data_IF_256865171576
#
_entry.id   IF_256865171576
#
_cell.length_a   1.000
_cell.length_b   1.000
_cell.length_c   1.000
_cell.angle_alpha   90.00
_cell.angle_beta   90.00
_cell.angle_gamma   90.00
#
_symmetry.space_group_name_H-M   'P 1'
#
loop_
_entity.id
_entity.type
_entity.pdbx_description
1 polymer ?
#
# COMPACT_ATOMS: atom_id res chain seq x y z
N UNK A 1 16.67 -10.13 15.66
CA UNK A 1 15.67 -9.62 14.81
C UNK A 1 16.17 -9.11 13.34
N UNK A 2 17.35 -8.35 13.28
CA UNK A 2 17.99 -7.41 12.29
C UNK A 2 18.31 -8.80 11.34
N UNK A 3 19.54 -9.85 11.79
CA UNK A 3 19.87 -11.00 11.03
C UNK A 3 18.99 -11.72 10.74
N UNK A 4 17.67 -12.23 11.04
CA UNK A 4 16.66 -12.79 10.51
C UNK A 4 16.51 -11.96 9.44
N UNK A 5 15.83 -10.86 9.34
CA UNK A 5 15.48 -9.58 8.43
C UNK A 5 16.09 -9.92 7.05
N UNK A 6 17.79 -9.80 7.21
CA UNK A 6 18.62 -10.04 6.03
C UNK A 6 18.73 -10.92 5.61
N UNK A 7 18.52 -12.33 6.20
CA UNK A 7 18.60 -13.75 5.88
C UNK A 7 17.03 -13.77 4.58
N UNK A 8 16.40 -13.39 4.78
CA UNK A 8 14.64 -13.49 4.61
C UNK A 8 14.88 -12.47 3.07
N UNK A 9 15.37 -11.41 3.51
CA UNK A 9 16.19 -10.22 2.17
C UNK A 9 16.68 -11.31 1.31
N UNK A 10 17.56 -11.73 1.67
CA UNK A 10 18.82 -12.50 0.75
C UNK A 10 17.69 -13.82 0.02
N UNK A 11 17.03 -14.89 0.68
CA UNK A 11 16.63 -15.60 0.50
C UNK A 11 15.21 -15.01 -0.62
N UNK A 12 14.82 -14.11 -0.67
CA UNK A 12 13.65 -13.53 -1.71
C UNK A 12 14.20 -13.36 -3.16
N UNK A 13 15.25 -12.04 -2.56
CA UNK A 13 16.76 -12.17 -3.45
C UNK A 13 17.11 -13.37 -4.69
N UNK A 14 17.49 -14.43 -4.12
CA UNK A 14 18.08 -15.61 -4.67
C UNK A 14 17.00 -16.08 -5.57
N UNK A 15 15.44 -16.55 -4.74
CA UNK A 15 14.27 -17.06 -5.14
C UNK A 15 13.59 -15.91 -6.75
N UNK A 16 13.32 -14.68 -6.45
CA UNK A 16 13.53 -13.92 -8.01
C UNK A 16 14.34 -14.19 -8.59
N UNK A 17 16.10 -14.09 -8.71
CA UNK A 17 16.62 -14.70 -9.54
C UNK A 17 16.86 -15.87 -10.49
N UNK A 18 16.26 -16.88 -9.55
CA UNK A 18 15.94 -18.20 -9.95
C UNK A 18 14.88 -18.73 -10.90
N UNK A 19 14.02 -17.51 -10.58
CA UNK A 19 13.14 -17.42 -11.49
C UNK A 19 13.39 -17.08 -12.63
N UNK A 20 13.96 -15.50 -12.53
CA UNK A 20 13.91 -15.21 -14.07
C UNK A 20 14.90 -15.96 -14.90
N UNK A 21 15.75 -16.34 -14.25
CA UNK A 21 17.10 -17.76 -14.93
C UNK A 21 16.48 -18.89 -15.95
N UNK A 22 15.16 -18.85 -14.94
CA UNK A 22 14.14 -20.04 -15.45
C UNK A 22 13.57 -19.13 -16.66
N UNK A 23 12.79 -18.00 -16.44
CA UNK A 23 12.37 -17.73 -17.22
C UNK A 23 12.69 -17.13 -18.87
N UNK A 24 14.20 -16.52 -18.73
CA UNK A 24 15.01 -16.94 -19.61
C UNK A 24 15.43 -17.78 -20.67
N UNK A 25 15.53 -18.82 -19.68
CA UNK A 25 15.92 -20.23 -20.40
C UNK A 25 14.61 -20.47 -21.70
N UNK A 26 13.20 -20.64 -20.94
CA UNK A 26 11.69 -21.26 -21.22
C UNK A 26 12.06 -19.62 -22.44
N UNK A 27 12.58 -18.79 -22.63
CA UNK A 27 12.16 -17.61 -23.54
C UNK A 27 13.32 -17.88 -25.08
N UNK A 28 14.00 -18.59 -24.46
CA UNK A 28 15.05 -18.58 -25.41
C UNK A 28 14.51 -20.13 -26.01
N UNK A 29 14.39 -21.15 -25.50
CA UNK A 29 13.77 -22.26 -25.67
C UNK A 29 12.43 -22.34 -27.05
N UNK A 30 11.96 -21.05 -26.58
CA UNK A 30 10.95 -20.64 -27.48
C UNK A 30 11.20 -19.92 -28.66
N UNK A 31 12.45 -19.40 -28.64
CA UNK A 31 12.64 -18.48 -30.04
C UNK A 31 13.62 -19.38 -30.80
N UNK A 32 14.26 -20.14 -30.35
CA UNK A 32 14.72 -21.60 -30.62
C UNK A 32 14.13 -22.35 -31.86
N UNK A 33 12.53 -23.19 -31.10
CA UNK A 33 11.67 -23.64 -31.58
C UNK A 33 10.81 -22.79 -32.61
N UNK A 34 10.85 -21.61 -32.37
CA UNK A 34 10.50 -20.46 -34.03
C UNK A 34 11.14 -20.59 -34.87
N UNK A 35 12.80 -20.53 -34.88
CA UNK A 35 13.51 -20.33 -35.92
C UNK A 35 13.38 -21.79 -36.36
N UNK A 36 13.32 -22.53 -35.99
CA UNK A 36 13.84 -23.83 -36.54
C UNK A 36 12.35 -24.08 -37.57
N UNK A 37 11.04 -23.76 -36.65
CA UNK A 37 9.90 -23.81 -37.57
C UNK A 37 10.08 -22.73 -38.62
N UNK A 38 10.79 -21.77 -38.64
CA UNK A 38 10.12 -20.95 -39.93
C UNK A 38 11.40 -21.39 -40.70
N UNK A 39 13.13 -22.26 -40.78
CA UNK A 39 13.41 -23.22 -41.15
C UNK A 39 12.43 -24.04 -41.80
N UNK A 40 12.20 -24.95 -41.15
CA UNK A 40 10.87 -25.99 -42.04
C UNK A 40 9.94 -25.57 -42.62
N UNK A 41 9.21 -24.65 -42.68
CA UNK A 41 8.30 -23.53 -43.37
C UNK A 41 9.23 -23.32 -44.90
N UNK A 42 10.62 -22.35 -44.28
CA UNK A 42 10.65 -22.46 -45.47
C UNK A 42 11.18 -23.24 -46.99
N UNK A 43 12.03 -24.86 -45.86
CA UNK A 43 11.89 -26.00 -46.91
C UNK A 43 10.53 -26.67 -47.22
N UNK A 44 9.72 -26.64 -46.80
CA UNK A 44 8.42 -27.38 -47.69
C UNK A 44 7.64 -26.40 -48.21
N UNK A 45 7.53 -25.16 -47.89
CA UNK A 45 6.64 -24.24 -48.81
C UNK A 45 7.43 -23.42 -49.85
N UNK A 46 8.68 -23.48 -50.15
CA UNK A 46 9.46 -22.76 -51.41
C UNK A 46 9.88 -23.82 -52.32
N UNK A 47 9.30 -25.14 -51.81
CA UNK A 47 9.73 -26.22 -52.81
C UNK A 47 8.90 -27.22 -53.60
N UNK A 48 7.83 -26.42 -53.75
CA UNK A 48 6.53 -26.63 -54.64
C UNK A 48 6.20 -26.41 -55.61
N UNK A 49 7.04 -26.72 -56.89
CA UNK A 49 6.13 -26.62 -58.41
C UNK A 49 5.08 -27.18 -58.65
N UNK A 50 4.20 -26.07 -59.13
CA UNK A 50 2.62 -26.59 -59.15
C UNK A 50 2.54 -27.13 -60.54
N UNK A 51 3.11 -28.15 -61.13
CA UNK A 51 2.42 -28.87 -62.41
C UNK A 51 1.02 -28.88 -62.59
N UNK A 52 0.18 -27.52 -63.50
CA UNK A 52 -0.67 -27.93 -64.26
C UNK A 52 -0.45 -29.07 -65.46
N UNK A 53 -1.84 -30.24 -65.27
CA UNK A 53 -1.80 -31.07 -67.01
C UNK A 53 -2.81 -31.30 -66.99
N UNK A 54 -3.95 -30.94 -67.37
CA UNK A 54 -4.84 -30.84 -68.08
C UNK A 54 -4.34 -31.64 -69.58
N UNK A 55 -5.32 -32.52 -70.12
CA UNK A 55 -5.21 -33.38 -71.64
C UNK A 55 -6.65 -34.27 -71.56
N UNK A 56 -7.76 -34.22 -71.71
CA UNK A 56 -7.97 -34.25 -72.85
C UNK A 56 -8.19 -36.09 -73.71
N UNK A 57 -9.38 -36.29 -73.59
CA UNK A 57 -10.69 -37.12 -75.22
C UNK A 57 -10.20 -38.22 -75.47
N UNK A 58 -11.44 -38.95 -74.96
CA UNK A 58 -11.96 -39.54 -76.29
C UNK A 58 -12.13 -41.22 -76.67
N UNK A 59 -12.56 -42.14 -76.28
CA UNK A 59 -13.67 -43.23 -76.99
C UNK A 59 -13.26 -43.74 -78.23
N UNK A 60 -13.59 -44.96 -77.80
CA UNK A 60 -14.01 -46.28 -79.43
C UNK A 60 -14.36 -46.95 -78.69
N UNK A 61 -15.55 -47.56 -79.25
CA UNK A 61 -16.71 -48.84 -79.23
C UNK A 61 -16.28 -49.50 -80.14
N UNK A 62 -15.65 -50.99 -80.22
CA UNK A 62 -15.97 -52.13 -81.10
C UNK A 62 -16.72 -53.45 -80.55
N UNK A 63 -17.49 -53.80 -81.15
CA UNK A 63 -18.41 -55.03 -81.68
C UNK A 63 -18.14 -56.31 -80.98
N UNK A 64 -19.17 -56.69 -80.18
CA UNK A 64 -19.11 -58.00 -79.42
C UNK A 64 -19.49 -58.78 -80.68
N UNK A 65 -18.63 -60.19 -81.04
CA UNK A 65 -18.19 -61.45 -80.82
C UNK A 65 -16.78 -61.98 -80.95
N UNK A 66 -15.68 -60.49 -81.15
CA UNK A 66 -14.18 -61.06 -80.96
C UNK A 66 -13.86 -60.37 -79.43
N UNK A 67 -14.90 -60.17 -79.02
CA UNK A 67 -14.50 -59.17 -77.35
C UNK A 67 -13.87 -60.17 -76.75
N UNK A 68 -14.36 -61.26 -76.59
CA UNK A 68 -14.49 -62.45 -75.73
C UNK A 68 -12.59 -62.50 -75.25
N UNK A 69 -11.77 -62.99 -76.23
CA UNK A 69 -10.92 -62.95 -76.52
C UNK A 69 -9.50 -61.78 -76.27
N UNK A 70 -9.99 -60.61 -77.16
CA UNK A 70 -9.33 -59.33 -76.90
C UNK A 70 -10.11 -58.74 -75.66
N UNK A 71 -10.85 -58.99 -75.03
CA UNK A 71 -10.67 -58.72 -73.32
C UNK A 71 -10.51 -59.84 -72.70
N UNK A 72 -10.17 -60.75 -72.91
CA UNK A 72 -9.31 -61.61 -72.20
C UNK A 72 -7.72 -61.32 -72.02
N UNK A 73 -7.57 -61.20 -73.33
CA UNK A 73 -5.64 -60.75 -73.53
C UNK A 73 -5.68 -59.43 -73.11
N UNK A 74 -6.78 -58.22 -73.09
CA UNK A 74 -6.36 -57.39 -72.67
C UNK A 74 -6.52 -57.41 -70.77
N UNK A 75 -7.29 -57.93 -70.25
CA UNK A 75 -7.19 -57.96 -69.10
C UNK A 75 -6.10 -58.99 -68.42
N UNK A 76 -5.25 -59.57 -69.32
CA UNK A 76 -4.18 -60.22 -68.90
C UNK A 76 -3.42 -59.54 -69.00
N UNK A 77 -3.11 -58.48 -70.28
CA UNK A 77 -2.17 -57.44 -70.17
C UNK A 77 -2.12 -55.95 -69.32
N UNK A 78 -3.23 -56.40 -68.58
CA UNK A 78 -3.42 -55.10 -67.36
C UNK A 78 -2.84 -55.63 -66.12
N UNK A 79 -3.31 -57.14 -66.06
CA UNK A 79 -2.99 -57.95 -64.76
C UNK A 79 -1.20 -57.76 -64.30
N UNK A 80 -0.75 -57.82 -65.93
CA UNK A 80 0.91 -57.87 -66.18
C UNK A 80 1.45 -56.79 -65.51
N UNK A 81 0.94 -56.15 -66.30
CA UNK A 81 1.15 -54.63 -66.11
C UNK A 81 1.16 -53.89 -64.20
N UNK A 82 -0.06 -54.53 -63.80
CA UNK A 82 -0.41 -54.43 -62.17
C UNK A 82 0.57 -54.94 -61.54
N UNK A 83 0.80 -56.47 -61.72
CA UNK A 83 1.78 -57.31 -61.20
C UNK A 83 2.99 -56.33 -61.58
N UNK A 84 3.40 -56.43 -62.37
CA UNK A 84 5.10 -55.17 -62.79
C UNK A 84 5.12 -54.05 -62.12
N UNK A 85 3.94 -53.10 -62.09
CA UNK A 85 4.07 -52.17 -61.06
C UNK A 85 3.74 -51.69 -59.31
N UNK A 86 3.30 -53.32 -59.11
CA UNK A 86 3.24 -53.62 -58.12
C UNK A 86 4.00 -54.66 -57.23
N UNK A 87 5.34 -54.90 -58.10
CA UNK A 87 6.54 -56.05 -58.41
C UNK A 87 5.86 -57.10 -57.63
N UNK A 88 5.01 -57.81 -57.64
CA UNK A 88 4.36 -59.05 -57.22
C UNK A 88 4.03 -59.84 -58.54
N UNK A 89 4.67 -61.01 -58.62
CA UNK A 89 4.71 -61.89 -59.29
C UNK A 89 2.82 -62.88 -59.29
N UNK A 90 2.34 -62.78 -58.27
CA UNK A 90 0.90 -63.49 -58.62
C UNK A 90 0.00 -62.57 -58.82
N UNK A 91 -1.33 -62.72 -59.38
CA UNK A 91 -2.43 -61.93 -59.26
C UNK A 91 -3.16 -61.44 -58.18
N UNK A 92 -3.27 -62.57 -57.07
CA UNK A 92 -3.91 -62.66 -55.78
C UNK A 92 -2.82 -61.91 -54.83
N UNK A 93 -1.98 -61.56 -55.30
CA UNK A 93 -0.80 -60.65 -54.48
C UNK A 93 -0.43 -59.28 -54.59
N UNK A 94 -1.19 -59.09 -55.82
CA UNK A 94 -1.80 -57.88 -56.07
C UNK A 94 -2.70 -57.06 -55.13
N UNK A 95 -3.87 -57.76 -55.33
CA UNK A 95 -4.82 -57.43 -54.16
C UNK A 95 -4.69 -57.50 -52.86
N UNK A 96 -4.06 -58.52 -52.74
CA UNK A 96 -3.51 -58.38 -51.29
C UNK A 96 -2.66 -56.86 -50.83
N UNK A 97 -1.44 -56.84 -51.46
CA UNK A 97 -1.15 -55.36 -51.47
C UNK A 97 -1.82 -54.18 -51.26
N UNK A 98 -2.64 -54.21 -52.11
CA UNK A 98 -3.66 -52.83 -52.22
C UNK A 98 -4.92 -52.96 -51.13
N UNK A 99 -4.75 -54.04 -50.39
CA UNK A 99 -5.91 -54.40 -49.51
C UNK A 99 -4.84 -53.70 -48.44
N UNK A 100 -3.28 -53.85 -48.10
CA UNK A 100 -2.74 -53.50 -46.99
C UNK A 100 -2.85 -52.25 -47.03
N UNK A 101 -2.20 -51.70 -48.29
CA UNK A 101 -2.23 -50.21 -48.38
C UNK A 101 -3.53 -49.21 -47.67
N UNK A 102 -4.41 -50.31 -48.15
CA UNK A 102 -5.92 -49.32 -47.76
C UNK A 102 -5.80 -49.25 -46.53
N UNK A 103 -5.53 -50.31 -45.69
CA UNK A 103 -5.46 -50.75 -44.41
C UNK A 103 -4.74 -49.84 -43.54
N UNK A 104 -3.17 -49.77 -43.89
CA UNK A 104 -2.25 -48.67 -43.63
C UNK A 104 -2.56 -47.06 -43.82
N UNK A 105 -3.51 -46.62 -44.93
CA UNK A 105 -3.70 -45.40 -45.07
C UNK A 105 -4.59 -44.91 -44.13
N UNK A 106 -5.77 -45.94 -44.37
CA UNK A 106 -7.20 -45.98 -43.36
C UNK A 106 -6.22 -45.61 -41.70
N UNK A 107 -5.47 -46.18 -41.31
CA UNK A 107 -5.03 -45.97 -40.15
C UNK A 107 -4.58 -44.83 -39.77
N UNK A 108 -3.62 -44.64 -40.32
CA UNK A 108 -2.67 -43.31 -40.42
C UNK A 108 -3.97 -42.23 -40.52
N UNK A 109 -4.71 -42.41 -41.45
CA UNK A 109 -5.88 -41.21 -41.21
C UNK A 109 -6.58 -41.31 -39.82
N UNK A 110 -6.92 -42.13 -39.35
CA UNK A 110 -7.01 -42.34 -38.27
C UNK A 110 -6.18 -41.81 -37.16
N UNK A 111 -4.83 -42.30 -36.72
CA UNK A 111 -4.01 -41.39 -36.32
C UNK A 111 -3.90 -40.09 -36.38
N UNK A 112 -3.63 -39.63 -37.67
CA UNK A 112 -3.78 -38.34 -37.95
C UNK A 112 -5.26 -37.42 -37.47
N UNK A 113 -6.23 -37.86 -37.55
CA UNK A 113 -7.39 -37.01 -36.84
C UNK A 113 -7.10 -37.22 -35.46
N UNK A 114 -6.80 -38.33 -34.72
CA UNK A 114 -6.99 -38.48 -33.23
C UNK A 114 -5.79 -37.64 -32.68
N UNK A 115 -4.56 -37.60 -33.13
CA UNK A 115 -3.43 -36.61 -33.04
C UNK A 115 -4.13 -34.99 -33.00
N UNK A 116 -5.08 -34.64 -34.00
CA UNK A 116 -5.34 -33.15 -34.38
C UNK A 116 -6.15 -33.10 -33.21
N UNK A 117 -7.95 -33.94 -33.20
CA UNK A 117 -8.20 -33.59 -32.01
C UNK A 117 -7.66 -33.98 -30.38
N UNK A 118 -6.81 -34.47 -30.48
CA UNK A 118 -6.01 -34.34 -29.56
C UNK A 118 -4.99 -33.20 -29.01
N UNK A 119 -4.61 -32.46 -30.06
CA UNK A 119 -3.84 -31.17 -30.06
C UNK A 119 -4.97 -30.02 -29.66
N UNK A 120 -6.03 -30.31 -30.60
CA UNK A 120 -7.01 -29.06 -30.11
C UNK A 120 -7.99 -29.07 -29.02
N UNK A 121 -7.99 -30.48 -28.20
CA UNK A 121 -7.99 -30.16 -27.13
C UNK A 121 -7.16 -29.91 -26.04
N UNK A 122 -5.64 -30.13 -26.10
CA UNK A 122 -4.60 -29.28 -25.17
C UNK A 122 -4.51 -28.04 -25.36
N UNK A 123 -4.98 -27.84 -26.61
CA UNK A 123 -4.74 -26.14 -27.03
C UNK A 123 -5.67 -25.55 -27.00
N UNK A 124 -6.96 -26.07 -26.54
CA UNK A 124 -8.22 -25.38 -25.20
C UNK A 124 -7.43 -25.21 -24.15
N UNK A 125 -7.26 -26.67 -23.68
CA UNK A 125 -7.17 -26.40 -21.97
C UNK A 125 -6.16 -25.63 -21.71
N UNK A 126 -5.01 -25.69 -22.62
CA UNK A 126 -3.81 -24.14 -22.31
C UNK A 126 -4.30 -22.82 -22.07
N UNK A 127 -5.23 -22.79 -23.45
CA UNK A 127 -5.77 -21.19 -23.76
C UNK A 127 -7.13 -20.76 -22.10
N UNK A 128 -7.78 -22.05 -21.43
CA UNK A 128 -8.47 -21.97 -20.44
C UNK A 128 -7.60 -21.65 -19.46
N UNK A 129 -6.28 -22.55 -19.19
CA UNK A 129 -6.14 -22.81 -18.15
C UNK A 129 -4.93 -20.89 -17.98
N UNK A 130 -4.76 -20.25 -18.90
CA UNK A 130 -3.70 -19.35 -19.38
C UNK A 130 -5.14 -17.66 -19.22
N UNK A 131 -6.24 -18.24 -19.44
CA UNK A 131 -6.91 -16.92 -18.85
C UNK A 131 -7.52 -17.54 -17.40
N UNK A 132 -7.73 -18.42 -16.96
CA UNK A 132 -8.05 -18.76 -15.29
C UNK A 132 -6.16 -17.80 -14.33
N UNK A 133 -5.44 -18.07 -15.11
CA UNK A 133 -4.08 -17.32 -14.50
C UNK A 133 -4.27 -16.01 -15.03
N UNK A 134 -4.43 -15.83 -15.86
CA UNK A 134 -4.52 -13.75 -15.89
C UNK A 134 -5.62 -13.27 -14.83
N UNK A 135 -7.18 -14.29 -15.35
CA UNK A 135 -8.11 -13.82 -14.02
C UNK A 135 -7.70 -13.20 -12.56
N UNK A 136 -6.73 -14.54 -12.17
CA UNK A 136 -6.51 -14.87 -10.81
C UNK A 136 -5.19 -13.59 -10.08
N UNK A 137 -4.18 -13.43 -11.68
CA UNK A 137 -3.76 -12.35 -11.14
C UNK A 137 -4.22 -10.86 -11.16
N UNK A 138 -4.98 -11.07 -11.78
CA UNK A 138 -5.78 -9.43 -12.04
C UNK A 138 -6.65 -9.55 -10.82
N UNK A 139 -7.48 -10.50 -10.36
CA UNK A 139 -8.01 -10.59 -8.68
C UNK A 139 -7.31 -10.50 -8.06
N UNK A 140 -5.73 -11.13 -8.02
CA UNK A 140 -5.29 -11.10 -6.72
C UNK A 140 -4.26 -9.19 -6.41
N UNK A 141 -3.87 -8.91 -7.08
CA UNK A 141 -3.72 -7.47 -7.10
C UNK A 141 -4.67 -6.66 -6.92
N UNK A 142 -5.76 -6.98 -7.24
CA UNK A 142 -6.78 -5.95 -7.33
C UNK A 142 -6.88 -5.88 -5.25
N UNK A 143 -7.49 -7.22 -4.74
CA UNK A 143 -7.65 -7.15 -3.69
C UNK A 143 -6.47 -6.87 -2.35
N UNK A 144 -5.26 -6.79 -3.37
CA UNK A 144 -3.88 -6.36 -2.37
C UNK A 144 -4.03 -5.09 -2.64
N UNK A 145 -4.26 -4.41 -3.44
CA UNK A 145 -4.62 -3.00 -3.38
C UNK A 145 -5.28 -2.52 -2.60
N UNK A 146 -6.81 -2.97 -2.92
CA UNK A 146 -7.84 -2.78 -1.51
C UNK A 146 -7.38 -2.70 -0.33
N UNK A 147 -7.03 -4.04 0.21
CA UNK A 147 -6.51 -4.39 1.83
C UNK A 147 -5.31 -3.60 2.21
N UNK A 148 -4.53 -3.20 0.91
CA UNK A 148 -3.64 -1.72 1.69
C UNK A 148 -4.42 -0.97 1.93
N UNK A 149 -5.22 -0.42 0.83
CA UNK A 149 -5.88 1.25 1.40
C UNK A 149 -7.08 0.91 2.58
N UNK A 150 -7.42 0.03 2.58
CA UNK A 150 -8.13 -0.46 4.08
C UNK A 150 -7.11 -0.34 5.21
N UNK A 151 -6.30 -1.05 5.27
CA UNK A 151 -5.35 -1.21 6.00
C UNK A 151 -4.58 0.43 6.42
N UNK A 152 -4.24 1.19 5.40
CA UNK A 152 -3.78 2.29 5.87
C UNK A 152 -5.10 3.73 6.23
N UNK A 153 -6.12 3.66 5.57
CA UNK A 153 -7.40 4.00 6.25
C UNK A 153 -7.48 3.42 7.75
N UNK A 154 -7.58 2.36 8.10
CA UNK A 154 -7.56 2.32 9.79
C UNK A 154 -6.34 2.34 10.44
N UNK A 155 -5.43 2.02 10.13
CA UNK A 155 -4.09 3.25 10.32
C UNK A 155 -4.07 4.71 10.74
N UNK A 156 -4.78 5.18 9.71
CA UNK A 156 -4.45 6.86 9.67
C UNK A 156 -5.56 6.95 10.91
N UNK A 157 -7.11 6.15 11.00
CA UNK A 157 -7.52 6.15 12.49
C UNK A 157 -7.06 5.86 13.42
N UNK A 158 -6.57 4.85 13.55
CA UNK A 158 -5.43 4.91 15.03
C UNK A 158 -4.82 5.71 15.52
N UNK A 159 -4.15 6.27 14.29
CA UNK A 159 -3.23 7.74 14.52
C UNK A 159 -3.74 8.67 15.22
N UNK A 160 -4.67 9.18 14.53
CA UNK A 160 -5.95 10.05 15.04
C UNK A 160 -6.42 9.53 16.54
N UNK A 161 -7.15 8.82 16.66
CA UNK A 161 -7.20 8.59 18.00
C UNK A 161 -6.17 8.55 18.79
N UNK A 162 -4.89 8.02 18.62
CA UNK A 162 -3.53 7.93 19.55
C UNK A 162 -3.35 9.17 19.80
N UNK A 163 -2.67 10.12 18.97
CA UNK A 163 -3.01 11.66 19.17
C UNK A 163 -4.04 12.43 19.86
N UNK A 164 -5.30 12.24 19.94
CA UNK A 164 -6.40 12.53 20.62
C UNK A 164 -6.15 12.06 22.00
N UNK A 165 -6.05 10.79 22.08
CA UNK A 165 -5.49 10.29 23.58
C UNK A 165 -4.48 10.83 23.87
N UNK A 166 -3.37 10.69 23.54
CA UNK A 166 -2.14 11.55 24.20
C UNK A 166 -2.42 13.34 24.33
N UNK A 167 -3.51 13.95 23.54
CA UNK A 167 -3.27 15.44 24.06
C UNK A 167 -4.69 15.41 25.10
N UNK A 168 -5.33 14.75 24.74
CA UNK A 168 -6.47 14.25 26.56
C UNK A 168 -5.74 13.92 28.16
N UNK A 169 -4.91 12.96 27.67
CA UNK A 169 -3.93 12.86 28.45
C UNK A 169 -3.13 13.43 28.85
N UNK A 170 -2.14 14.58 28.22
CA UNK A 170 -1.38 15.54 28.42
C UNK A 170 -2.09 16.70 29.06
N UNK A 171 -3.75 17.12 29.06
CA UNK A 171 -4.84 17.52 29.55
C UNK A 171 -4.92 16.86 30.94
N UNK A 172 -4.86 15.97 31.35
CA UNK A 172 -5.60 15.54 32.60
C UNK A 172 -4.05 15.81 33.62
N UNK A 173 -3.09 15.61 32.68
CA UNK A 173 -1.43 15.72 33.60
C UNK A 173 -1.69 16.73 34.26
N UNK A 174 -1.80 17.73 33.16
CA UNK A 174 -1.68 18.86 33.63
C UNK A 174 -2.45 19.57 34.82
N UNK A 175 -4.37 19.20 34.98
CA UNK A 175 -5.11 19.31 35.91
C UNK A 175 -4.20 18.52 37.31
N UNK A 176 -4.00 17.29 37.06
CA UNK A 176 -3.59 17.04 38.75
C UNK A 176 -2.51 17.42 38.89
N UNK A 177 -1.59 17.92 38.33
CA UNK A 177 -0.23 18.72 38.60
C UNK A 177 -0.69 19.86 39.73
N UNK A 178 -1.51 20.69 38.97
CA UNK A 178 -2.34 22.19 39.45
C UNK A 178 -2.63 21.51 40.54
N UNK A 179 -3.90 20.35 40.80
CA UNK A 179 -4.33 20.03 42.06
C UNK A 179 -3.96 19.85 43.02
N UNK A 180 -2.21 19.20 42.39
CA UNK A 180 -1.04 18.76 43.60
C UNK A 180 -0.71 20.08 44.26
N UNK A 181 -0.45 21.21 43.00
CA UNK A 181 0.12 22.36 43.95
C UNK A 181 -1.02 23.01 44.60
N UNK A 182 -2.67 22.92 44.26
CA UNK A 182 -2.97 23.87 45.09
C UNK A 182 -3.35 22.89 46.49
N UNK A 183 -3.11 21.54 46.68
CA UNK A 183 -3.16 20.92 47.67
C UNK A 183 -1.82 21.47 48.72
N UNK A 184 -0.74 21.23 48.07
CA UNK A 184 0.56 21.83 48.82
C UNK A 184 0.28 22.98 49.33
N UNK A 185 0.17 23.98 48.30
CA UNK A 185 -0.16 25.26 49.58
C UNK A 185 -1.17 25.42 50.20
N UNK A 186 -2.74 25.06 50.11
CA UNK A 186 -3.35 24.81 51.17
C UNK A 186 -3.02 23.80 52.49
N UNK A 187 -2.37 22.85 51.98
CA UNK A 187 -1.69 22.18 53.31
C UNK A 187 -0.67 22.91 54.04
N UNK A 188 0.26 23.66 53.06
CA UNK A 188 1.29 24.63 53.77
C UNK A 188 0.78 25.78 54.51
N UNK A 189 -0.46 26.17 54.24
CA UNK A 189 -1.29 27.14 55.16
C UNK A 189 -2.08 26.63 56.02
N UNK A 190 -2.91 25.54 55.96
CA UNK A 190 -2.92 25.46 57.07
C UNK A 190 -2.15 24.80 58.36
N UNK A 191 -0.75 24.30 57.98
CA UNK A 191 0.33 23.71 59.02
C UNK A 191 0.83 24.85 59.27
N UNK A 192 0.91 26.66 59.15
CA UNK A 192 1.03 27.65 59.52
C UNK A 192 0.60 27.62 61.22
N UNK A 193 -1.30 27.52 60.56
CA UNK A 193 -2.23 28.10 61.51
C UNK A 193 -2.64 26.43 62.47
N UNK A 194 -1.49 25.51 62.41
CA UNK A 194 -1.62 24.11 63.40
C UNK A 194 -2.57 24.58 64.53
N UNK A 195 -1.85 25.25 65.47
CA UNK A 195 -2.44 25.26 66.71
C UNK A 195 -3.43 26.14 67.03
N UNK A 196 -4.12 26.15 65.89
CA UNK A 196 -5.50 27.11 65.72
C UNK A 196 -6.79 25.54 64.89
N UNK A 197 -6.18 25.24 63.68
CA UNK A 197 -6.73 24.30 63.03
C UNK A 197 -6.19 22.51 63.24
N UNK A 198 -6.75 21.69 64.77
CA UNK A 198 -6.77 20.75 64.82
C UNK A 198 -7.72 19.97 64.66
N UNK A 199 -8.06 18.77 64.06
CA UNK A 199 -7.38 18.13 63.63
C UNK A 199 -6.29 18.04 62.16
N UNK A 200 -5.47 17.98 61.79
CA UNK A 200 -4.83 18.56 60.24
C UNK A 200 -3.80 16.76 60.13
N UNK A 201 -3.98 16.52 58.69
CA UNK A 201 -3.40 15.68 58.41
C UNK A 201 -1.80 15.78 58.14
N UNK A 202 -0.97 14.67 58.90
CA UNK A 202 0.55 14.22 58.98
C UNK A 202 1.00 14.54 58.00
N UNK A 203 0.57 14.42 56.65
CA UNK A 203 1.39 14.66 55.21
C UNK A 203 0.34 15.04 54.36
N UNK A 204 0.85 16.24 53.42
CA UNK A 204 -0.26 16.70 52.10
C UNK A 204 -0.44 15.33 51.42
N UNK A 205 0.41 14.03 51.05
CA UNK A 205 -0.45 13.39 50.15
C UNK A 205 -1.33 12.59 50.98
N UNK A 206 -2.01 12.97 51.69
CA UNK A 206 -2.58 12.25 52.83
C UNK A 206 -4.28 12.60 52.29
N UNK A 207 -3.89 13.87 51.24
CA UNK A 207 -5.38 14.84 51.10
C UNK A 207 -5.84 14.41 49.77
N UNK A 208 -6.79 13.70 49.89
CA UNK A 208 -7.22 13.03 48.50
C UNK A 208 -7.89 14.07 47.70
N UNK A 209 -8.36 15.31 48.19
CA UNK A 209 -9.40 16.01 47.86
C UNK A 209 -8.66 18.23 48.29
N UNK A 210 -8.36 18.84 47.50
CA UNK A 210 -8.06 19.79 48.06
C UNK A 210 -9.24 20.65 48.74
N UNK A 211 -10.47 20.10 48.53
CA UNK A 211 -11.86 21.02 49.16
C UNK A 211 -12.18 20.67 50.70
N UNK A 212 -11.36 19.59 51.02
CA UNK A 212 -11.62 19.16 52.25
C UNK A 212 -10.55 20.03 53.26
N UNK A 213 -9.48 20.89 52.78
CA UNK A 213 -8.78 21.44 53.50
C UNK A 213 -9.51 23.43 53.47
N UNK A 214 -9.98 23.52 52.28
CA UNK A 214 -10.48 24.75 52.26
C UNK A 214 -12.05 24.90 52.80
N UNK A 215 -12.86 23.46 52.99
CA UNK A 215 -13.73 23.51 54.13
C UNK A 215 -13.55 23.49 55.59
N UNK A 216 -12.21 22.84 56.04
CA UNK A 216 -11.56 22.70 57.35
C UNK A 216 -11.64 24.14 57.85
N UNK A 217 -10.31 24.55 56.57
CA UNK A 217 -10.04 26.42 56.98
C UNK A 217 -11.33 27.06 57.44
N UNK A 218 -12.41 26.90 56.47
CA UNK A 218 -13.62 27.59 56.57
C UNK A 218 -14.36 27.27 58.04
N UNK A 219 -14.27 26.08 58.24
CA UNK A 219 -15.26 26.13 60.04
C UNK A 219 -14.33 26.56 60.78
N UNK A 220 -13.01 25.98 60.85
CA UNK A 220 -12.07 26.98 61.91
C UNK A 220 -12.29 28.63 62.13
N UNK A 221 -12.20 29.09 60.99
CA UNK A 221 -12.21 30.84 60.61
C UNK A 221 -13.48 31.48 60.93
N UNK A 222 -14.99 30.51 61.29
CA UNK A 222 -16.16 30.63 61.35
C UNK A 222 -15.80 30.37 62.84
N UNK A 223 -15.06 29.54 63.48
CA UNK A 223 -15.12 28.77 65.08
C UNK A 223 -14.59 30.20 65.62
N UNK A 224 -13.39 30.90 65.10
CA UNK A 224 -12.71 32.02 65.22
C UNK A 224 -12.89 32.86 65.86
N UNK A 225 -14.11 33.23 64.43
CA UNK A 225 -14.43 35.07 64.71
C UNK A 225 -15.55 34.55 65.99
N UNK A 226 -16.36 33.52 65.80
CA UNK A 226 -17.59 33.21 67.01
C UNK A 226 -16.69 33.34 68.94
N UNK A 227 -15.51 32.86 68.97
CA UNK A 227 -14.79 33.01 69.63
C UNK A 227 -14.43 34.55 70.41
N UNK A 228 -14.33 35.16 69.07
CA UNK A 228 -14.18 36.75 69.13
C UNK A 228 -15.12 37.52 69.70
N UNK A 229 -16.27 36.91 69.58
CA UNK A 229 -17.62 37.76 69.74
C UNK A 229 -18.28 37.76 68.63
N UNK A 230 -18.39 37.13 67.35
CA UNK A 230 -18.70 37.15 66.50
C UNK A 230 -18.35 37.83 64.98
N UNK A 231 -19.08 37.94 63.95
CA UNK A 231 -18.78 39.13 62.93
C UNK A 231 -18.83 40.49 62.74
N UNK A 232 -19.26 40.85 64.24
CA UNK A 232 -19.23 42.42 63.98
C UNK A 232 -18.20 42.62 64.97
N UNK A 233 -18.23 41.96 65.64
CA UNK A 233 -16.91 42.25 66.91
C UNK A 233 -15.61 41.83 66.10
N UNK A 234 -15.33 41.10 64.86
CA UNK A 234 -14.43 41.06 64.65
C UNK A 234 -14.23 41.51 63.33
N UNK A 235 -15.33 43.01 62.58
CA UNK A 235 -14.77 43.49 61.73
C UNK A 235 -14.31 45.06 62.69
N UNK A 236 -15.03 44.97 63.98
CA UNK A 236 -14.26 46.23 64.66
C UNK A 236 -12.58 46.01 64.96
N UNK A 237 -12.08 44.45 65.51
CA UNK A 237 -11.21 44.42 65.61
C UNK A 237 -9.91 44.46 64.60
N UNK A 238 -10.89 44.51 63.13
CA UNK A 238 -9.88 44.78 62.29
C UNK A 238 -9.88 45.70 61.53
N UNK A 239 -10.97 46.71 61.61
CA UNK A 239 -11.01 47.88 61.57
C UNK A 239 -9.68 48.80 62.43
N UNK A 240 -9.81 48.25 63.78
CA UNK A 240 -8.54 48.81 64.86
C UNK A 240 -7.36 48.79 64.27
N UNK A 241 -6.83 47.36 63.75
CA UNK A 241 -5.58 46.72 63.80
C UNK A 241 -5.75 47.57 62.49
N UNK A 242 -6.15 47.65 60.89
CA UNK A 242 -5.86 48.04 60.01
C UNK A 242 -5.56 49.91 60.39
N UNK A 243 -6.65 50.63 60.92
CA UNK A 243 -6.14 51.87 61.14
C UNK A 243 -4.68 52.44 62.49
N UNK A 244 -4.36 51.11 63.39
CA UNK A 244 -3.12 51.33 64.16
C UNK A 244 -2.02 50.80 62.94
N UNK A 245 -2.05 50.32 61.96
CA UNK A 245 -1.17 49.57 60.98
C UNK A 245 -0.73 51.19 60.36
N UNK A 246 -1.78 51.29 59.97
CA UNK A 246 -1.76 52.85 58.95
C UNK A 246 -1.21 54.44 59.77
N UNK A 247 -1.29 54.53 61.16
CA UNK A 247 -0.93 55.42 61.76
C UNK A 247 0.60 54.68 62.35
N UNK A 248 1.03 53.72 62.57
CA UNK A 248 2.45 53.34 62.80
C UNK A 248 3.53 53.54 61.48
N UNK A 249 2.99 53.00 60.43
CA UNK A 249 3.58 53.51 59.05
C UNK A 249 3.64 54.83 58.58
N UNK A 250 2.82 55.78 59.12
CA UNK A 250 2.78 57.34 58.75
C UNK A 250 3.56 58.24 60.15
N UNK A 251 4.54 57.31 61.19
CA UNK A 251 5.39 58.09 62.17
C UNK A 251 6.75 57.82 61.60
N UNK A 252 7.10 56.92 60.91
CA UNK A 252 8.15 57.17 60.89
C UNK A 252 9.20 57.80 59.46
N UNK A 253 8.52 58.85 58.98
CA UNK A 253 9.35 59.67 57.77
C UNK A 253 9.10 61.65 58.28
N UNK A 254 10.19 61.67 59.04
CA UNK A 254 10.65 62.82 59.44
C UNK A 254 12.17 63.08 59.78
N UNK A 255 13.43 62.78 58.96
CA UNK A 255 14.31 63.45 58.87
C UNK A 255 15.10 62.88 57.78
N UNK A 256 15.49 64.42 57.06
CA UNK A 256 16.48 64.82 56.34
C UNK A 256 17.15 64.06 55.42
N UNK A 257 17.06 64.71 54.06
CA UNK A 257 17.88 65.63 53.16
C UNK A 257 19.05 64.46 52.04
N UNK A 258 18.04 63.87 51.10
CA UNK A 258 19.33 64.19 49.73
C UNK A 258 20.21 62.84 49.86
N UNK A 259 19.92 61.85 48.89
CA UNK A 259 20.80 61.28 47.15
C UNK A 259 20.29 60.35 46.93
N UNK A 260 19.95 60.32 45.68
CA UNK A 260 20.22 58.92 44.79
C UNK A 260 19.65 57.21 45.05
N UNK A 261 18.83 57.24 43.93
CA UNK A 261 19.09 56.85 42.93
C UNK A 261 17.45 56.07 42.48
N UNK A 262 17.20 56.01 41.18
CA UNK A 262 16.26 55.71 40.32
C UNK A 262 16.23 53.85 40.39
N UNK A 263 15.41 53.00 41.42
CA UNK A 263 15.48 51.86 40.53
C UNK A 263 14.12 50.80 40.92
N UNK A 264 13.21 51.06 39.99
CA UNK A 264 12.49 49.92 39.43
C UNK A 264 11.55 49.40 39.97
N UNK A 265 10.45 50.35 39.89
CA UNK A 265 8.80 49.73 39.58
C UNK A 265 8.55 48.81 38.82
N UNK A 266 8.72 47.56 39.00
CA UNK A 266 8.33 46.24 37.81
C UNK A 266 6.71 46.08 37.88
N UNK A 267 6.11 45.56 36.80
CA UNK A 267 4.70 45.59 36.45
C UNK A 267 3.92 44.12 37.36
N UNK A 268 2.84 44.42 37.79
CA UNK A 268 2.46 42.98 38.77
C UNK A 268 1.58 42.36 37.64
N UNK A 269 2.48 41.97 35.87
CA UNK A 269 1.83 41.07 35.82
C UNK A 269 2.86 40.17 34.96
N UNK A 270 2.76 39.31 34.37
CA UNK A 270 4.13 38.23 33.85
C UNK A 270 3.62 38.60 32.49
N UNK A 271 4.88 39.86 32.08
CA UNK A 271 4.82 39.87 30.40
C UNK A 271 4.99 38.33 30.09
N UNK A 272 4.27 37.96 28.72
CA UNK A 272 4.48 36.63 28.15
C UNK A 272 5.79 37.19 27.31
N UNK A 273 6.60 36.51 27.19
CA UNK A 273 7.88 36.52 26.46
C UNK A 273 7.24 36.76 24.83
N UNK A 274 7.48 37.49 24.43
CA UNK A 274 8.21 38.00 22.88
C UNK A 274 9.22 36.87 22.18
N UNK A 275 8.69 36.15 21.75
CA UNK A 275 9.32 34.78 20.64
C UNK A 275 10.35 35.76 19.78
N UNK A 276 11.67 36.23 20.37
CA UNK A 276 12.80 36.38 19.80
C UNK A 276 13.52 34.65 19.88
N UNK A 277 13.30 34.32 18.32
CA UNK A 277 13.73 33.11 17.88
C UNK A 277 15.55 33.57 17.59
N UNK A 278 16.62 32.76 18.69
CA UNK A 278 17.68 32.65 17.95
C UNK A 278 18.10 31.93 17.00
N UNK A 279 18.47 32.65 16.38
CA UNK A 279 19.26 31.65 14.95
C UNK A 279 19.98 30.28 15.17
N UNK A 280 19.59 29.07 15.13
CA UNK A 280 19.90 27.75 15.34
C UNK A 280 20.74 27.80 13.97
N UNK A 281 22.37 26.84 14.66
CA UNK A 281 22.92 26.59 13.11
C UNK A 281 21.65 25.29 12.08
N UNK A 282 21.92 25.26 10.97
CA UNK A 282 21.29 24.15 9.98
C UNK A 282 21.83 22.85 10.41
N UNK A 283 21.00 22.24 11.25
CA UNK A 283 21.11 20.49 11.22
C UNK A 283 20.84 20.25 9.64
N UNK A 284 21.70 19.20 9.32
CA UNK A 284 22.09 18.57 7.74
C UNK A 284 21.22 17.26 7.12
N UNK A 285 20.14 17.34 7.93
CA UNK A 285 18.78 16.05 8.12
C UNK A 285 17.95 16.59 7.80
N UNK A 286 17.03 17.24 7.41
CA UNK A 286 15.89 17.55 6.83
C UNK A 286 15.64 17.11 5.39
N UNK A 287 15.30 16.04 5.18
CA UNK A 287 14.63 15.02 3.71
C UNK A 287 13.61 16.74 3.23
N UNK A 288 14.04 16.33 2.04
CA UNK A 288 13.69 17.37 0.88
C UNK A 288 12.35 17.66 0.78
N UNK A 289 11.77 18.63 2.07
CA UNK A 289 9.99 19.10 1.78
C UNK A 289 9.87 20.15 0.34
N UNK A 290 9.59 19.95 -0.61
CA UNK A 290 9.52 20.93 -1.39
C UNK A 290 9.01 22.55 -1.19
N UNK A 291 9.86 23.20 -1.25
CA UNK A 291 9.64 24.99 -0.57
C UNK A 291 8.70 25.29 -1.63
N UNK A 292 7.90 26.30 -0.55
CA UNK A 292 6.64 26.54 -1.28
C UNK A 292 6.98 27.22 -3.11
N UNK A 293 7.62 28.17 -2.78
CA UNK A 293 8.16 28.42 -4.65
C UNK A 293 8.60 27.58 -5.60
N UNK A 294 8.70 26.09 -5.01
CA UNK A 294 9.25 24.84 -6.19
C UNK A 294 7.90 24.55 -6.30
N UNK A 295 7.18 24.20 -5.42
CA UNK A 295 5.71 23.82 -5.70
C UNK A 295 4.73 24.84 -6.36
N UNK A 296 5.14 26.13 -6.22
CA UNK A 296 4.81 27.10 -7.32
C UNK A 296 5.11 27.42 -8.69
N UNK A 297 6.17 27.24 -9.20
CA UNK A 297 7.17 26.87 -10.45
C UNK A 297 6.57 25.43 -11.11
N UNK A 298 6.40 24.31 -10.16
CA UNK A 298 6.02 23.52 -11.01
C UNK A 298 4.65 23.50 -11.18
N UNK A 299 3.37 24.20 -10.53
CA UNK A 299 1.78 24.61 -10.74
C UNK A 299 2.26 25.34 -12.17
N UNK A 300 2.96 26.14 -12.22
CA UNK A 300 2.99 27.29 -13.44
C UNK A 300 3.64 26.41 -14.43
N UNK A 301 4.62 25.89 -14.59
CA UNK A 301 5.05 24.57 -15.58
C UNK A 301 3.44 24.16 -16.00
N UNK A 302 3.10 23.48 -15.23
CA UNK A 302 2.10 22.77 -15.59
C UNK A 302 1.02 23.43 -16.39
N UNK A 303 0.40 24.45 -16.07
CA UNK A 303 -0.25 25.84 -16.52
C UNK A 303 -0.16 25.82 -18.00
N UNK A 304 1.07 26.46 -18.33
CA UNK A 304 2.35 26.86 -19.02
C UNK A 304 2.22 26.06 -20.22
N UNK A 305 2.14 24.39 -20.00
CA UNK A 305 2.11 23.57 -20.78
C UNK A 305 0.92 22.69 -21.78
N UNK A 306 -0.02 23.15 -20.29
CA UNK A 306 -1.54 22.72 -20.91
C UNK A 306 -2.22 24.11 -22.00
N UNK A 307 -1.71 25.41 -21.33
CA UNK A 307 -2.11 26.56 -22.39
C UNK A 307 -1.47 26.60 -23.16
N UNK A 308 -0.47 26.00 -23.81
CA UNK A 308 -0.12 25.88 -25.53
C UNK A 308 -0.33 24.47 -26.26
N UNK A 309 -1.51 24.16 -26.17
CA UNK A 309 -2.15 23.01 -26.57
C UNK A 309 -3.62 23.34 -27.25
N UNK A 310 -3.60 24.64 -26.22
CA UNK A 310 -5.35 25.14 -27.40
C UNK A 310 -4.68 26.04 -28.12
N UNK A 311 -4.32 25.56 -28.90
CA UNK A 311 -4.59 26.90 -30.24
C UNK A 311 -6.25 27.28 -30.55
N UNK A 312 -6.34 28.40 -29.88
CA UNK A 312 -7.88 28.99 -29.90
C UNK A 312 -7.55 29.91 -31.64
N UNK A 313 -8.45 29.21 -32.39
CA UNK A 313 -8.52 29.21 -34.21
C UNK A 313 -9.91 30.36 -33.94
N UNK A 314 -9.32 31.98 -33.74
CA UNK A 314 -10.40 32.70 -34.37
C UNK A 314 -10.99 32.50 -35.59
N UNK A 315 -11.48 32.12 -36.22
CA UNK A 315 -12.32 32.55 -37.29
C UNK A 315 -12.87 33.77 -37.34
N UNK A 316 -12.08 34.63 -37.97
CA UNK A 316 -12.88 35.74 -38.59
C UNK A 316 -13.39 35.36 -40.01
#
# INVERSE_FOLDING_TARGET
MQETLIKEEIEVTNCSKERHAVLEEYRQRVLEQKMELERLEKMIFQSRPRNNFDARVKSRIQSAEDVTKDEVTRLEDTFARLRAATGVSRSEDVLNRFLGQRATKDNLQKMRVATEEKKMALEKQRQELLAEMEARKFSETKDAEQNAEEVDKWNRQIEEQRVRGSAADSGRQRVEDLIREITLTLWNVCNKFRDIIEPLPMEPSEVNNPLQLIELMNEKAKTAIDILGGPDKYLEVLNEVLVDKLESASITTTSVEGKAARATEGPLFPRFPSSVTPAMLPSEDEEDVPTRNALKKQAQQLVDVKSRRKGFIFKR
#
